data_IF_919360975316
#
_entry.id   IF_919360975316
#
_cell.length_a   1.000
_cell.length_b   1.000
_cell.length_c   1.000
_cell.angle_alpha   90.00
_cell.angle_beta   90.00
_cell.angle_gamma   90.00
#
_symmetry.space_group_name_H-M   'P 1'
#
loop_
_entity.id
_entity.type
_entity.pdbx_description
1 polymer ?
#
# COMPACT_ATOMS: atom_id res chain seq x y z
N UNK A 1 1.54 -33.00 -17.17
CA UNK A 1 2.69 -32.47 -15.87
C UNK A 1 2.55 -32.62 -14.70
N UNK A 2 3.30 -33.01 -13.85
CA UNK A 2 2.82 -33.10 -12.60
C UNK A 2 3.10 -31.70 -11.70
N UNK A 3 1.99 -31.33 -11.03
CA UNK A 3 2.29 -30.22 -10.31
C UNK A 3 2.01 -30.48 -8.82
N UNK A 4 2.17 -29.31 -8.39
CA UNK A 4 2.10 -29.43 -6.67
C UNK A 4 2.11 -27.71 -6.12
N UNK A 5 1.73 -27.74 -5.01
CA UNK A 5 1.20 -26.55 -4.16
C UNK A 5 2.25 -26.04 -3.80
N UNK A 6 2.66 -24.63 -3.20
CA UNK A 6 3.88 -23.78 -2.50
C UNK A 6 2.72 -22.95 -1.58
N UNK A 7 3.22 -22.89 -0.72
CA UNK A 7 2.95 -22.10 0.42
C UNK A 7 4.31 -21.69 1.13
N UNK A 8 4.10 -20.18 1.01
CA UNK A 8 5.47 -19.48 1.93
C UNK A 8 4.75 -18.07 2.95
N UNK A 9 5.20 -18.84 4.07
CA UNK A 9 5.15 -17.37 5.21
C UNK A 9 5.88 -16.84 5.45
N UNK A 10 6.28 -15.23 5.57
CA UNK A 10 7.02 -15.08 6.32
C UNK A 10 6.69 -14.30 7.73
N UNK A 11 6.56 -14.66 9.01
CA UNK A 11 6.02 -13.98 10.09
C UNK A 11 6.96 -13.18 10.78
N UNK A 12 6.79 -12.08 11.08
CA UNK A 12 7.37 -11.21 11.69
C UNK A 12 6.61 -10.33 12.79
N UNK A 13 7.12 -9.48 13.50
CA UNK A 13 6.69 -7.94 14.50
C UNK A 13 5.84 -7.77 13.60
N UNK A 14 4.58 -6.58 14.34
CA UNK A 14 3.68 -5.96 14.03
C UNK A 14 4.50 -4.70 12.64
N UNK A 15 3.89 -5.08 11.39
CA UNK A 15 4.72 -4.29 10.21
C UNK A 15 3.71 -2.93 10.13
N UNK A 16 4.57 -2.23 9.59
CA UNK A 16 3.66 -0.75 9.31
C UNK A 16 2.56 -1.02 8.52
N UNK A 17 1.54 -0.57 8.58
CA UNK A 17 0.06 -0.39 8.08
C UNK A 17 0.02 -0.05 6.97
N UNK A 18 0.33 0.67 6.63
CA UNK A 18 0.73 1.53 5.03
C UNK A 18 1.36 0.98 3.83
N UNK A 19 2.33 0.04 4.49
CA UNK A 19 3.21 -0.60 3.28
C UNK A 19 2.81 -2.01 3.13
N UNK A 20 2.21 -2.82 3.68
CA UNK A 20 1.91 -3.84 4.07
C UNK A 20 1.00 -4.66 2.69
N UNK A 21 0.34 -4.03 2.10
CA UNK A 21 -0.72 -4.06 0.94
C UNK A 21 0.37 -4.28 0.21
N UNK A 22 1.30 -3.09 -0.42
CA UNK A 22 2.71 -3.16 -1.54
C UNK A 22 3.45 -4.01 -1.29
N UNK A 23 4.10 -4.51 -0.21
CA UNK A 23 4.82 -5.33 -0.05
C UNK A 23 4.67 -6.84 -0.08
N UNK A 24 3.29 -7.22 0.22
CA UNK A 24 2.41 -8.41 -0.28
C UNK A 24 2.26 -9.12 -1.66
N UNK A 25 2.01 -7.54 -2.35
CA UNK A 25 1.91 -7.57 -3.87
C UNK A 25 3.22 -7.66 -4.60
N UNK A 26 4.45 -6.72 -4.23
CA UNK A 26 5.72 -7.21 -4.80
C UNK A 26 6.53 -8.61 -4.66
N UNK A 27 5.92 -9.02 -3.05
CA UNK A 27 6.20 -10.47 -2.92
C UNK A 27 6.01 -11.27 -3.88
N UNK A 28 4.89 -11.28 -4.15
CA UNK A 28 3.88 -11.82 -5.22
C UNK A 28 4.43 -11.89 -6.64
N UNK A 29 4.35 -10.82 -7.10
CA UNK A 29 4.70 -10.48 -8.44
C UNK A 29 6.31 -10.48 -8.43
N UNK A 30 7.14 -10.46 -7.91
CA UNK A 30 8.98 -10.90 -7.72
C UNK A 30 8.78 -12.63 -7.82
N UNK A 31 7.55 -12.80 -6.66
CA UNK A 31 8.19 -14.41 -7.30
C UNK A 31 8.12 -14.95 -8.70
N UNK A 32 6.26 -14.67 -8.78
CA UNK A 32 6.31 -14.70 -10.43
C UNK A 32 6.76 -14.36 -11.77
N UNK A 33 8.04 -13.04 -11.57
CA UNK A 33 8.65 -13.02 -12.80
C UNK A 33 10.31 -13.75 -12.89
N UNK A 34 10.29 -14.52 -11.21
CA UNK A 34 11.32 -15.25 -11.39
C UNK A 34 10.93 -16.55 -11.55
N UNK A 35 9.65 -16.74 -10.95
CA UNK A 35 9.49 -18.24 -11.91
C UNK A 35 9.27 -18.69 -13.09
N UNK A 36 8.60 -17.48 -13.84
CA UNK A 36 8.99 -17.25 -15.50
C UNK A 36 9.90 -17.47 -15.83
N UNK A 37 11.29 -15.99 -15.54
CA UNK A 37 12.46 -16.30 -15.82
C UNK A 37 12.88 -17.43 -15.83
N UNK A 38 12.53 -18.70 -14.35
CA UNK A 38 13.27 -19.68 -14.37
C UNK A 38 12.49 -21.11 -15.39
N UNK A 39 11.59 -20.52 -15.97
CA UNK A 39 10.83 -21.50 -17.35
C UNK A 39 10.39 -22.62 -16.10
N UNK A 40 9.82 -21.91 -15.23
CA UNK A 40 8.58 -22.71 -13.90
C UNK A 40 7.57 -22.69 -14.48
N UNK A 41 6.98 -23.27 -14.91
CA UNK A 41 5.14 -23.13 -15.24
C UNK A 41 4.49 -23.42 -14.24
N UNK A 42 3.72 -22.10 -14.16
CA UNK A 42 2.37 -21.85 -13.05
C UNK A 42 1.41 -20.85 -13.62
N UNK A 43 0.50 -20.86 -13.01
CA UNK A 43 -0.66 -20.17 -13.63
C UNK A 43 -0.81 -18.74 -12.43
N UNK A 44 -0.42 -17.38 -13.39
CA UNK A 44 -0.36 -16.70 -11.93
C UNK A 44 -1.58 -16.12 -11.09
N UNK A 45 -2.89 -16.34 -11.91
CA UNK A 45 -4.28 -16.50 -11.30
C UNK A 45 -4.17 -17.27 -9.84
N UNK A 46 -3.56 -18.27 -9.87
CA UNK A 46 -3.28 -19.20 -8.86
C UNK A 46 -2.48 -18.97 -8.03
N UNK A 47 -1.81 -17.76 -8.03
CA UNK A 47 -0.46 -17.38 -6.92
C UNK A 47 -1.64 -16.21 -6.05
N UNK A 48 -1.95 -16.40 -4.78
CA UNK A 48 -2.72 -15.34 -3.78
C UNK A 48 -1.83 -15.40 -2.88
N UNK A 49 -1.98 -13.81 -2.95
CA UNK A 49 -1.06 -12.79 -1.92
C UNK A 49 -1.79 -12.59 -0.90
N UNK A 50 -1.40 -12.81 0.86
CA UNK A 50 -2.13 -12.65 1.76
C UNK A 50 -1.30 -12.25 2.58
N UNK A 51 -2.05 -11.24 4.21
CA UNK A 51 -1.52 -10.41 4.58
C UNK A 51 -1.86 -10.27 5.89
N UNK A 52 -1.16 -10.23 6.93
CA UNK A 52 -1.87 -9.35 8.57
C UNK A 52 -0.38 -8.59 8.87
N UNK A 53 -1.27 -7.55 9.92
CA UNK A 53 -0.18 -7.10 10.28
C UNK A 53 1.28 -7.87 10.84
N UNK A 54 1.06 -8.97 10.44
CA UNK A 54 2.57 -10.36 11.63
C UNK A 54 2.79 -11.26 10.83
N UNK A 55 2.64 -10.90 8.99
CA UNK A 55 2.62 -11.91 8.19
C UNK A 55 2.24 -11.02 6.81
N UNK A 56 3.23 -12.00 5.66
CA UNK A 56 3.43 -11.76 4.38
C UNK A 56 3.18 -13.25 4.16
N UNK A 57 2.34 -13.61 3.37
CA UNK A 57 2.47 -15.04 2.77
C UNK A 57 1.95 -15.24 1.31
N UNK A 58 2.29 -16.43 0.74
CA UNK A 58 2.49 -16.50 -1.02
C UNK A 58 1.75 -18.13 -0.75
N UNK A 59 0.71 -18.35 -1.56
CA UNK A 59 -0.30 -19.24 -1.94
C UNK A 59 -0.21 -19.78 -3.68
N UNK A 60 0.60 -20.90 -3.97
CA UNK A 60 0.41 -20.55 -5.34
C UNK A 60 -0.14 -22.51 -5.91
N UNK A 61 -1.18 -22.47 -6.03
CA UNK A 61 -1.44 -23.75 -6.64
C UNK A 61 -0.89 -24.12 -7.87
N UNK A 62 -0.95 -25.59 -8.16
CA UNK A 62 -0.47 -26.50 -9.52
C UNK A 62 0.80 -25.81 -10.49
N UNK A 63 1.89 -25.67 -9.36
CA UNK A 63 3.33 -25.11 -9.61
C UNK A 63 4.28 -26.62 -9.91
N UNK A 64 4.30 -26.26 -11.61
CA UNK A 64 5.24 -27.53 -12.24
C UNK A 64 6.64 -27.88 -11.20
N UNK A 65 6.31 -29.86 -11.17
CA UNK A 65 7.06 -30.21 -10.19
C UNK A 65 9.00 -30.06 -11.01
N UNK A 66 8.90 -29.87 -12.32
CA UNK A 66 9.83 -29.32 -13.17
C UNK A 66 9.79 -28.60 -14.11
N UNK A 67 11.54 -28.03 -14.21
CA UNK A 67 11.10 -27.21 -15.60
C UNK A 67 11.56 -27.91 -17.02
N UNK A 68 10.70 -27.25 -17.75
CA UNK A 68 10.89 -27.93 -19.11
C UNK A 68 12.61 -28.25 -19.46
N UNK A 69 12.71 -29.65 -20.19
CA UNK A 69 13.95 -30.15 -21.05
C UNK A 69 14.13 -28.94 -21.60
N UNK A 70 15.92 -28.81 -21.47
CA UNK A 70 16.83 -27.74 -22.10
C UNK A 70 17.58 -28.35 -23.24
N UNK A 71 17.17 -27.81 -24.36
CA UNK A 71 17.82 -28.68 -25.40
C UNK A 71 18.98 -27.53 -25.82
N UNK A 72 19.97 -27.88 -25.74
CA UNK A 72 20.75 -27.28 -26.39
C UNK A 72 21.67 -28.02 -27.45
N UNK A 73 21.88 -27.29 -29.28
CA UNK A 73 22.25 -27.73 -30.25
C UNK A 73 23.26 -26.28 -30.46
N UNK A 74 24.16 -27.27 -30.41
CA UNK A 74 25.73 -26.78 -31.21
C UNK A 74 26.41 -27.38 -32.01
N UNK A 75 26.40 -26.10 -33.55
CA UNK A 75 26.89 -26.84 -34.77
C UNK A 75 28.71 -26.73 -34.48
N UNK A 76 29.31 -27.65 -34.85
CA UNK A 76 30.80 -27.99 -34.99
C UNK A 76 31.09 -27.40 -36.55
N UNK A 77 32.54 -28.06 -36.75
CA UNK A 77 32.76 -27.76 -38.55
C UNK A 77 32.01 -28.51 -39.20
N UNK A 78 32.19 -28.40 -40.56
CA UNK A 78 31.32 -29.08 -41.84
C UNK A 78 31.70 -30.11 -41.94
N UNK A 79 30.95 -30.91 -42.06
CA UNK A 79 31.86 -32.40 -42.37
C UNK A 79 33.36 -32.62 -43.28
N UNK A 80 33.22 -31.76 -44.18
CA UNK A 80 33.96 -31.92 -45.28
C UNK A 80 35.65 -31.31 -44.91
N UNK A 81 35.15 -30.27 -43.73
CA UNK A 81 36.10 -29.81 -42.72
C UNK A 81 36.97 -30.18 -41.79
N UNK A 82 35.61 -31.32 -41.45
CA UNK A 82 35.84 -31.97 -40.04
C UNK A 82 37.11 -33.22 -40.08
N UNK A 83 36.57 -34.10 -41.55
CA UNK A 83 37.39 -34.91 -41.81
C UNK A 83 38.29 -34.97 -42.49
N UNK A 84 39.32 -35.50 -42.33
CA UNK A 84 41.03 -35.90 -43.17
C UNK A 84 40.06 -36.50 -44.51
N UNK A 85 41.16 -36.79 -45.22
CA UNK A 85 40.93 -37.73 -46.68
C UNK A 85 41.32 -39.23 -46.42
N UNK A 86 41.79 -39.29 -44.89
CA UNK A 86 40.99 -40.80 -44.60
C UNK A 86 40.54 -41.16 -43.90
N UNK A 87 38.97 -40.09 -43.60
CA UNK A 87 38.05 -40.03 -42.70
C UNK A 87 38.58 -39.97 -41.22
N UNK A 88 39.82 -39.69 -40.66
CA UNK A 88 39.99 -38.91 -39.45
C UNK A 88 39.42 -37.80 -38.55
N UNK A 89 39.23 -37.58 -37.62
CA UNK A 89 38.70 -36.03 -37.14
C UNK A 89 39.84 -35.36 -37.63
N UNK A 90 39.45 -34.14 -37.88
CA UNK A 90 40.49 -32.73 -37.85
C UNK A 90 40.59 -32.35 -36.48
N UNK A 91 41.96 -31.40 -36.28
CA UNK A 91 41.85 -30.51 -34.77
C UNK A 91 40.72 -30.01 -34.43
N UNK A 92 39.96 -29.07 -35.56
CA UNK A 92 38.78 -28.30 -34.96
C UNK A 92 37.63 -29.54 -34.81
N UNK A 93 37.47 -30.56 -35.22
CA UNK A 93 36.21 -31.41 -34.95
C UNK A 93 36.50 -31.97 -33.36
N UNK A 94 38.10 -32.65 -33.38
CA UNK A 94 38.04 -32.77 -31.77
C UNK A 94 38.12 -32.35 -30.70
N UNK A 95 38.79 -30.76 -31.13
CA UNK A 95 38.65 -29.48 -30.28
C UNK A 95 37.07 -29.57 -29.67
N UNK A 96 36.10 -29.57 -30.93
CA UNK A 96 34.84 -29.70 -31.40
C UNK A 96 34.54 -30.30 -30.02
N UNK A 97 34.85 -31.44 -30.58
CA UNK A 97 33.96 -32.31 -29.22
C UNK A 97 34.04 -32.43 -28.09
N UNK A 98 35.32 -32.31 -28.05
CA UNK A 98 35.88 -32.65 -26.92
C UNK A 98 35.57 -31.17 -25.76
N UNK A 99 35.18 -29.95 -26.73
CA UNK A 99 34.64 -28.60 -25.71
C UNK A 99 32.95 -29.28 -25.68
N UNK A 100 32.50 -30.17 -25.96
CA UNK A 100 30.92 -30.81 -25.81
C UNK A 100 31.01 -31.70 -24.77
N UNK A 101 31.97 -32.17 -24.48
CA UNK A 101 32.28 -33.34 -23.20
C UNK A 101 32.37 -34.52 -23.84
N UNK A 102 32.43 -35.08 -25.32
CA UNK A 102 31.95 -36.10 -25.77
C UNK A 102 33.18 -36.67 -26.97
N UNK A 103 33.37 -38.11 -27.20
CA UNK A 103 33.88 -38.50 -28.98
C UNK A 103 33.32 -38.00 -30.33
N UNK A 104 33.94 -37.27 -30.94
CA UNK A 104 33.61 -36.94 -32.27
C UNK A 104 32.70 -37.39 -33.16
N UNK A 105 33.15 -39.21 -32.51
CA UNK A 105 31.56 -40.22 -33.21
C UNK A 105 30.45 -40.43 -32.53
N UNK A 106 30.36 -39.70 -31.87
CA UNK A 106 28.95 -39.46 -30.80
C UNK A 106 28.38 -38.41 -31.67
N UNK A 107 28.65 -37.11 -32.22
CA UNK A 107 28.41 -36.11 -32.61
C UNK A 107 27.32 -36.47 -33.81
N UNK A 108 26.05 -35.93 -33.89
CA UNK A 108 25.33 -36.15 -35.01
C UNK A 108 26.27 -35.50 -36.41
N UNK A 109 25.17 -35.59 -37.59
CA UNK A 109 25.49 -35.20 -38.96
C UNK A 109 24.27 -34.35 -39.39
N UNK A 110 24.03 -33.03 -39.64
CA UNK A 110 22.90 -32.30 -40.27
C UNK A 110 23.06 -32.32 -41.78
N UNK A 111 22.45 -32.98 -42.26
CA UNK A 111 22.22 -31.95 -43.98
C UNK A 111 21.56 -30.24 -44.16
N UNK A 112 22.03 -29.49 -44.58
CA UNK A 112 21.55 -28.47 -45.04
C UNK A 112 21.53 -28.14 -46.37
N UNK A 113 21.01 -26.97 -47.08
CA UNK A 113 21.04 -26.35 -47.94
C UNK A 113 22.48 -25.57 -48.47
N UNK A 114 23.19 -25.54 -47.07
CA UNK A 114 24.80 -25.18 -46.76
C UNK A 114 25.96 -26.05 -46.75
N UNK A 115 25.48 -27.51 -46.74
CA UNK A 115 26.30 -28.50 -46.72
C UNK A 115 25.95 -29.32 -45.06
N UNK A 116 26.96 -30.55 -44.96
CA UNK A 116 26.78 -31.08 -43.82
C UNK A 116 27.96 -30.58 -42.71
N UNK A 117 27.10 -30.34 -41.58
CA UNK A 117 27.80 -29.91 -40.19
C UNK A 117 27.82 -31.12 -39.01
N UNK A 118 28.83 -31.18 -38.54
CA UNK A 118 28.62 -31.93 -37.55
C UNK A 118 27.67 -31.54 -36.47
N UNK A 119 27.09 -31.51 -34.80
CA UNK A 119 26.12 -31.31 -34.53
C UNK A 119 26.28 -32.07 -32.53
N UNK A 120 26.34 -31.11 -32.11
CA UNK A 120 26.22 -31.89 -30.82
C UNK A 120 25.16 -31.27 -30.30
N UNK A 121 24.13 -32.85 -30.09
CA UNK A 121 22.60 -32.36 -29.44
C UNK A 121 22.96 -32.70 -27.79
N UNK A 122 22.16 -31.19 -26.82
CA UNK A 122 22.20 -32.51 -25.57
C UNK A 122 21.31 -32.14 -25.28
N UNK A 123 20.44 -33.21 -24.75
CA UNK A 123 19.19 -32.87 -24.12
C UNK A 123 19.55 -33.16 -22.42
N UNK A 124 19.45 -31.99 -21.39
CA UNK A 124 19.58 -31.83 -20.13
C UNK A 124 18.07 -31.63 -19.44
N UNK A 125 17.82 -32.81 -18.59
CA UNK A 125 16.57 -32.69 -17.96
C UNK A 125 16.17 -31.31 -17.07
N UNK A 126 15.32 -30.91 -17.40
CA UNK A 126 14.95 -29.34 -16.50
C UNK A 126 15.21 -30.05 -14.95
N UNK A 127 15.94 -29.26 -14.41
CA UNK A 127 15.79 -29.07 -12.65
C UNK A 127 14.67 -29.21 -11.89
N UNK A 128 14.84 -29.95 -11.04
CA UNK A 128 13.30 -29.88 -9.69
C UNK A 128 13.10 -28.83 -9.50
N UNK A 129 12.06 -28.23 -9.38
CA UNK A 129 11.29 -26.87 -8.99
C UNK A 129 11.61 -26.91 -7.46
N UNK A 130 11.45 -27.73 -6.91
CA UNK A 130 12.27 -27.87 -5.43
C UNK A 130 13.43 -27.54 -5.13
N UNK A 131 14.22 -27.83 -6.24
CA UNK A 131 15.94 -27.08 -5.46
C UNK A 131 16.09 -25.81 -6.14
N UNK A 132 15.25 -25.47 -7.05
CA UNK A 132 15.34 -23.98 -7.24
C UNK A 132 14.88 -22.54 -6.46
N UNK A 133 13.49 -23.30 -6.02
CA UNK A 133 12.19 -22.79 -5.20
C UNK A 133 12.99 -22.20 -4.09
N UNK A 134 13.95 -22.39 -3.57
CA UNK A 134 14.99 -21.71 -2.29
C UNK A 134 15.61 -20.42 -2.34
N UNK A 135 16.04 -20.38 -3.91
CA UNK A 135 16.76 -19.45 -4.44
C UNK A 135 15.96 -18.30 -4.72
N UNK A 136 14.97 -18.67 -5.57
CA UNK A 136 14.05 -17.81 -6.37
C UNK A 136 13.22 -17.15 -4.73
N UNK A 137 12.58 -17.65 -3.90
CA UNK A 137 11.93 -17.02 -2.72
C UNK A 137 12.79 -16.25 -1.82
N UNK A 138 14.42 -16.35 -1.97
CA UNK A 138 15.37 -15.83 -1.22
C UNK A 138 15.79 -14.27 -2.22
N UNK A 139 15.82 -14.15 -3.21
CA UNK A 139 15.79 -13.48 -4.07
C UNK A 139 14.65 -12.38 -4.72
N UNK A 140 13.61 -13.14 -4.06
CA UNK A 140 12.28 -12.38 -4.30
C UNK A 140 12.31 -11.53 -2.92
N UNK A 141 12.52 -11.95 -1.36
CA UNK A 141 12.46 -11.21 -0.13
C UNK A 141 13.21 -9.95 -0.26
N UNK A 142 14.91 -11.04 -1.13
CA UNK A 142 15.88 -9.72 -1.04
C UNK A 142 15.26 -8.46 -1.95
N UNK A 143 14.55 -8.28 -2.99
CA UNK A 143 14.33 -7.56 -3.97
C UNK A 143 12.97 -6.62 -3.53
N UNK A 144 12.22 -6.82 -2.46
CA UNK A 144 11.38 -6.40 -1.58
C UNK A 144 11.50 -4.70 -2.08
N UNK A 145 10.72 -3.87 -1.89
CA UNK A 145 10.61 -2.10 -1.57
C UNK A 145 10.50 -1.86 -0.21
N UNK A 146 11.46 -2.36 0.63
CA UNK A 146 11.63 -1.64 2.06
C UNK A 146 11.56 -0.36 2.45
N UNK A 147 11.14 0.61 2.79
CA UNK A 147 10.86 2.24 3.09
C UNK A 147 12.26 2.14 4.36
N UNK A 148 13.03 2.96 4.48
CA UNK A 148 14.09 2.15 5.83
C UNK A 148 14.26 1.11 6.52
N UNK A 149 14.23 0.08 5.67
CA UNK A 149 15.02 -1.02 6.24
C UNK A 149 15.77 -0.96 7.89
N UNK A 150 15.52 -1.94 8.73
CA UNK A 150 16.35 -1.68 10.41
C UNK A 150 16.89 -3.29 10.16
N UNK A 151 18.40 -3.12 10.95
CA UNK A 151 19.32 -4.49 11.11
C UNK A 151 18.59 -4.76 12.96
N UNK A 152 18.55 -5.64 12.75
CA UNK A 152 18.26 -6.47 13.96
C UNK A 152 18.94 -7.58 14.36
N UNK A 153 19.88 -7.22 15.68
CA UNK A 153 20.90 -8.03 15.99
C UNK A 153 21.82 -7.50 15.85
N UNK A 154 22.51 -8.97 15.57
CA UNK A 154 23.65 -9.54 15.03
C UNK A 154 23.43 -9.60 12.94
N UNK A 155 22.65 -9.56 12.72
CA UNK A 155 22.43 -9.61 11.20
C UNK A 155 22.34 -8.75 10.18
N UNK A 156 23.18 -8.95 9.02
CA UNK A 156 23.63 -7.77 8.14
C UNK A 156 22.66 -7.46 7.38
N UNK A 157 21.44 -8.30 7.18
CA UNK A 157 20.39 -8.57 6.28
C UNK A 157 18.54 -7.31 6.97
N UNK A 158 18.60 -6.57 6.51
CA UNK A 158 17.20 -5.59 7.58
C UNK A 158 15.84 -5.84 6.68
N UNK A 159 15.28 -5.64 8.02
CA UNK A 159 13.96 -6.11 7.57
C UNK A 159 12.90 -4.76 8.13
N UNK A 160 11.77 -4.87 7.49
CA UNK A 160 10.63 -3.42 8.47
C UNK A 160 10.70 -3.71 10.24
N UNK A 161 10.72 -4.79 10.32
CA UNK A 161 10.51 -5.49 12.01
C UNK A 161 10.74 -7.05 12.09
N UNK A 162 11.46 -6.94 13.33
CA UNK A 162 12.01 -8.38 13.19
C UNK A 162 11.34 -9.52 13.11
N UNK A 163 11.53 -10.91 12.17
CA UNK A 163 11.23 -11.95 11.31
C UNK A 163 11.24 -12.63 12.93
N UNK A 164 10.44 -13.34 12.86
CA UNK A 164 10.41 -14.94 14.38
C UNK A 164 10.61 -15.75 13.79
N UNK A 165 9.18 -16.16 12.31
CA UNK A 165 9.25 -17.80 11.99
C UNK A 165 9.30 -17.57 10.03
N UNK A 166 9.36 -19.13 9.77
CA UNK A 166 9.60 -19.19 8.41
C UNK A 166 9.12 -20.22 8.31
N UNK A 167 7.31 -20.05 7.34
CA UNK A 167 7.35 -21.67 6.87
C UNK A 167 7.12 -21.80 5.29
N UNK A 168 7.90 -22.43 4.81
CA UNK A 168 7.87 -22.93 3.38
C UNK A 168 7.68 -24.03 3.10
N UNK A 169 6.54 -24.66 2.29
CA UNK A 169 6.04 -25.93 1.88
C UNK A 169 5.86 -26.16 0.74
N UNK A 170 6.93 -27.09 0.07
CA UNK A 170 6.39 -27.64 -1.28
C UNK A 170 5.53 -29.42 -1.43
N UNK A 171 4.39 -29.06 -1.33
CA UNK A 171 3.12 -29.81 -1.66
C UNK A 171 3.30 -30.31 0.02
N UNK A 172 3.94 -31.20 0.80
CA UNK A 172 4.12 -31.39 2.13
C UNK A 172 5.47 -31.58 3.18
N UNK A 173 6.47 -31.06 1.85
CA UNK A 173 7.43 -30.85 2.42
C UNK A 173 8.46 -29.96 2.48
N UNK A 174 8.71 -29.16 3.48
CA UNK A 174 9.47 -28.19 3.71
C UNK A 174 10.88 -28.13 2.83
N UNK A 175 10.62 -26.92 2.73
CA UNK A 175 11.89 -26.49 1.79
C UNK A 175 13.13 -26.34 2.29
N UNK A 176 14.43 -26.51 1.70
CA UNK A 176 15.86 -25.96 2.27
C UNK A 176 16.17 -24.57 2.55
N UNK A 177 15.11 -23.97 2.92
CA UNK A 177 15.06 -22.57 2.59
C UNK A 177 15.47 -21.92 4.27
N UNK A 178 16.53 -20.44 4.59
CA UNK A 178 16.80 -19.86 5.33
C UNK A 178 16.65 -18.62 5.49
N UNK A 179 15.31 -17.96 5.61
CA UNK A 179 15.83 -16.13 5.68
C UNK A 179 16.10 -15.38 7.11
N UNK A 180 16.60 -14.67 7.01
CA UNK A 180 16.34 -14.10 8.58
C UNK A 180 17.05 -15.16 9.46
N UNK A 181 17.63 -15.74 9.40
CA UNK A 181 18.25 -16.39 10.39
C UNK A 181 17.27 -17.84 10.81
N UNK A 182 16.14 -18.02 10.17
CA UNK A 182 14.97 -19.01 10.63
C UNK A 182 14.77 -19.85 9.75
N UNK A 183 15.28 -21.17 10.05
CA UNK A 183 15.14 -22.36 8.78
C UNK A 183 13.62 -22.51 8.74
N UNK A 184 13.21 -22.32 7.35
CA UNK A 184 11.72 -22.58 6.88
C UNK A 184 11.24 -24.10 7.28
N UNK A 185 10.15 -23.90 8.04
CA UNK A 185 9.27 -25.26 8.53
C UNK A 185 8.01 -25.28 8.24
N UNK A 186 7.31 -26.04 8.96
CA UNK A 186 5.55 -26.25 8.91
C UNK A 186 5.03 -25.58 9.99
N UNK A 187 5.69 -24.69 10.46
CA UNK A 187 5.28 -24.11 11.91
C UNK A 187 4.80 -22.47 11.69
N UNK A 188 3.50 -22.25 12.21
CA UNK A 188 2.94 -20.87 12.03
C UNK A 188 2.26 -20.32 13.59
N UNK A 189 1.95 -19.18 13.51
CA UNK A 189 1.00 -18.80 14.76
C UNK A 189 -0.07 -18.26 14.18
N UNK A 190 -0.58 -18.45 15.41
CA UNK A 190 -2.48 -17.77 15.18
C UNK A 190 -2.57 -16.71 15.89
N UNK A 191 -3.45 -16.34 16.45
CA UNK A 191 -3.93 -14.62 16.89
C UNK A 191 -2.83 -14.87 18.63
N UNK A 192 -2.15 -13.64 18.23
CA UNK A 192 -1.08 -13.71 19.58
C UNK A 192 -2.22 -13.73 20.64
N UNK A 193 -3.15 -13.37 21.04
CA UNK A 193 -3.89 -13.35 22.43
C UNK A 193 -5.30 -14.94 22.68
N UNK A 194 -5.27 -15.50 21.43
CA UNK A 194 -6.14 -15.95 21.18
C UNK A 194 -5.67 -17.77 21.05
N UNK A 195 -4.84 -17.38 20.27
CA UNK A 195 -4.03 -18.47 19.82
C UNK A 195 -2.84 -18.73 19.61
N UNK A 196 -2.22 -18.10 21.04
CA UNK A 196 -0.30 -18.24 20.97
C UNK A 196 0.25 -19.23 20.41
N UNK A 197 0.29 -20.89 20.71
CA UNK A 197 0.53 -22.00 20.55
C UNK A 197 1.18 -22.16 19.02
N UNK A 198 2.27 -22.23 18.66
CA UNK A 198 2.71 -23.12 17.33
C UNK A 198 1.45 -24.13 16.89
N UNK A 199 1.58 -23.42 15.36
CA UNK A 199 0.56 -24.77 14.79
C UNK A 199 1.34 -25.12 13.66
N UNK A 200 1.16 -26.73 13.37
CA UNK A 200 1.86 -27.05 11.99
C UNK A 200 0.68 -27.61 10.76
N UNK A 201 1.18 -26.61 9.85
CA UNK A 201 0.71 -26.97 8.38
C UNK A 201 1.32 -28.15 7.72
N UNK A 202 0.62 -29.08 6.83
CA UNK A 202 0.94 -30.54 6.52
C UNK A 202 0.60 -30.02 5.21
N UNK A 203 -0.30 -29.16 4.54
CA UNK A 203 -0.77 -29.18 3.27
C UNK A 203 -0.68 -27.33 3.29
N UNK A 204 -0.02 -27.09 1.95
CA UNK A 204 -1.02 -25.83 1.87
C UNK A 204 -2.19 -25.01 1.90
N UNK A 205 -2.88 -26.32 1.24
CA UNK A 205 -4.25 -26.23 1.69
C UNK A 205 -4.80 -25.53 2.06
N UNK A 206 -4.66 -26.04 3.67
CA UNK A 206 -5.06 -26.42 5.08
C UNK A 206 -4.97 -25.32 5.62
N UNK A 207 -4.24 -24.26 5.14
CA UNK A 207 -3.76 -23.15 5.68
C UNK A 207 -4.57 -22.13 6.04
N UNK A 208 -5.26 -21.30 4.99
CA UNK A 208 -6.43 -20.66 5.62
C UNK A 208 -7.07 -20.99 6.39
N UNK A 209 -7.96 -22.58 6.50
CA UNK A 209 -8.86 -22.79 7.89
C UNK A 209 -7.92 -22.78 8.92
N UNK A 210 -6.80 -23.27 8.76
CA UNK A 210 -6.75 -23.80 10.06
C UNK A 210 -6.31 -22.28 10.72
N UNK A 211 -5.58 -20.91 10.39
CA UNK A 211 -5.61 -20.23 10.67
C UNK A 211 -6.77 -19.35 10.87
N UNK A 212 -7.92 -19.41 10.67
CA UNK A 212 -9.26 -18.93 10.58
C UNK A 212 -9.47 -19.62 12.03
N UNK A 213 -9.60 -21.05 12.56
CA UNK A 213 -9.92 -21.84 13.94
C UNK A 213 -8.61 -20.67 15.52
N UNK A 214 -7.48 -20.24 14.52
CA UNK A 214 -6.73 -20.03 15.50
C UNK A 214 -6.79 -18.36 15.01
N UNK A 215 -8.07 -18.05 14.90
CA UNK A 215 -8.13 -16.19 14.89
C UNK A 215 -7.66 -15.49 14.22
N UNK A 216 -7.43 -15.94 13.03
CA UNK A 216 -6.26 -15.20 11.88
C UNK A 216 -6.67 -15.21 10.22
N UNK A 217 -7.48 -13.92 10.11
CA UNK A 217 -8.15 -13.93 8.91
C UNK A 217 -7.17 -13.25 7.82
N UNK A 218 -6.44 -14.41 7.32
CA UNK A 218 -5.04 -14.17 6.38
C UNK A 218 -5.31 -13.13 5.19
N UNK A 219 -6.64 -13.41 4.57
CA UNK A 219 -7.26 -12.90 3.29
C UNK A 219 -7.80 -11.51 3.44
N UNK A 220 -7.26 -10.66 2.79
CA UNK A 220 -7.33 -9.11 3.25
C UNK A 220 -8.68 -8.90 2.51
N UNK A 221 -9.51 -9.29 1.82
CA UNK A 221 -10.90 -9.19 1.18
C UNK A 221 -11.70 -9.94 2.43
N UNK A 222 -11.40 -10.62 2.54
CA UNK A 222 -12.51 -11.81 3.91
C UNK A 222 -12.22 -10.48 5.19
N UNK A 223 -11.33 -10.24 5.47
CA UNK A 223 -11.32 -9.62 6.70
C UNK A 223 -12.00 -8.34 6.59
N UNK A 224 -11.82 -7.21 5.28
CA UNK A 224 -12.22 -5.96 4.76
C UNK A 224 -13.75 -6.55 5.05
N UNK A 225 -14.51 -7.55 4.26
CA UNK A 225 -16.00 -7.43 4.20
C UNK A 225 -16.26 -7.69 6.05
N UNK A 226 -15.71 -8.41 6.86
CA UNK A 226 -15.61 -8.50 8.25
C UNK A 226 -15.71 -7.49 8.92
N UNK A 227 -14.95 -6.33 8.61
CA UNK A 227 -14.91 -5.21 9.48
C UNK A 227 -15.53 -4.03 8.70
N UNK A 228 -16.74 -4.17 7.55
CA UNK A 228 -17.23 -3.45 6.88
C UNK A 228 -18.77 -3.83 7.49
N UNK A 229 -19.43 -5.27 7.79
CA UNK A 229 -20.31 -5.86 8.19
C UNK A 229 -20.29 -5.41 9.57
N UNK A 230 -19.59 -5.54 10.84
CA UNK A 230 -19.30 -4.90 12.05
C UNK A 230 -19.84 -3.85 12.08
N UNK A 231 -18.68 -3.01 11.41
CA UNK A 231 -18.61 -1.34 11.68
C UNK A 231 -20.15 -0.94 11.70
N UNK A 232 -20.60 -1.70 10.22
CA UNK A 232 -22.17 -0.68 9.97
C UNK A 232 -23.49 -1.52 10.97
N UNK A 233 -23.19 -3.01 11.66
CA UNK A 233 -23.65 -3.27 12.73
C UNK A 233 -23.55 -2.04 14.34
N UNK A 234 -22.65 -2.16 14.61
CA UNK A 234 -22.26 -1.23 15.61
C UNK A 234 -22.70 0.26 15.62
N UNK A 235 -22.45 0.88 14.04
CA UNK A 235 -23.25 1.93 13.51
C UNK A 235 -24.98 1.78 13.44
N UNK A 236 -25.34 0.89 13.11
CA UNK A 236 -26.66 0.92 13.52
C UNK A 236 -27.57 0.89 15.17
N UNK A 237 -26.91 -0.26 15.69
CA UNK A 237 -26.81 0.75 16.95
C UNK A 237 -26.77 1.75 17.83
N UNK A 238 -25.49 2.71 17.19
CA UNK A 238 -25.82 3.79 17.53
C UNK A 238 -26.94 4.99 16.89
N UNK A 239 -27.86 4.38 16.00
CA UNK A 239 -28.81 4.82 15.20
C UNK A 239 -28.18 6.01 14.37
N UNK A 240 -26.79 5.21 13.66
CA UNK A 240 -26.00 6.35 12.29
C UNK A 240 -25.59 5.63 11.44
N UNK A 241 -24.97 5.79 10.52
CA UNK A 241 -24.20 5.36 9.58
C UNK A 241 -22.91 5.48 10.10
N UNK A 242 -21.89 4.66 9.92
CA UNK A 242 -20.60 4.28 9.68
C UNK A 242 -19.91 5.65 8.82
N UNK A 243 -19.13 6.45 8.52
CA UNK A 243 -18.01 6.92 7.61
C UNK A 243 -17.23 5.97 7.15
N UNK A 244 -17.10 5.12 5.59
CA UNK A 244 -16.17 4.01 5.59
C UNK A 244 -15.48 4.59 4.06
N UNK A 245 -14.62 5.89 4.39
CA UNK A 245 -13.79 5.91 3.42
C UNK A 245 -12.64 4.79 3.35
N UNK A 246 -12.14 4.20 1.78
CA UNK A 246 -11.89 2.97 1.74
C UNK A 246 -10.31 2.91 2.09
N UNK A 247 -9.29 4.02 2.00
CA UNK A 247 -8.11 4.23 2.49
C UNK A 247 -7.92 4.04 3.88
N UNK A 248 -9.12 4.34 5.09
CA UNK A 248 -8.91 3.97 6.33
C UNK A 248 -9.53 2.73 6.70
N UNK A 249 -10.83 2.16 5.50
CA UNK A 249 -10.90 1.04 5.63
C UNK A 249 -9.82 -0.30 5.45
N UNK A 250 -8.60 0.32 4.73
CA UNK A 250 -7.80 -0.40 4.23
C UNK A 250 -6.72 -0.41 5.50
N UNK A 251 -6.79 0.86 6.13
CA UNK A 251 -5.07 1.12 7.18
C UNK A 251 -5.82 0.02 8.20
N UNK A 252 -7.23 0.07 8.58
CA UNK A 252 -7.65 -0.62 9.44
C UNK A 252 -7.74 -2.23 9.26
N UNK A 253 -7.91 -3.04 7.95
CA UNK A 253 -7.81 -4.04 7.70
C UNK A 253 -6.47 -4.26 7.69
N UNK A 254 -5.25 -3.48 7.42
CA UNK A 254 -4.04 -3.74 8.01
C UNK A 254 -3.46 -3.98 9.60
N UNK A 255 -4.17 -3.77 10.24
CA UNK A 255 -3.87 -3.09 11.72
C UNK A 255 -4.52 -4.28 12.53
N UNK A 256 -5.31 -5.71 11.65
CA UNK A 256 -6.14 -6.59 12.58
C UNK A 256 -5.56 -8.28 11.90
N UNK A 257 -5.92 -8.73 12.93
CA UNK A 257 -5.27 -9.85 12.10
C UNK A 257 -7.08 -10.96 12.63
N UNK A 258 -7.81 -10.12 13.89
CA UNK A 258 -9.08 -10.63 13.79
C UNK A 258 -9.88 -9.15 14.26
N UNK A 259 -10.67 -8.76 13.61
CA UNK A 259 -11.54 -7.39 13.80
C UNK A 259 -12.48 -7.75 14.30
N UNK A 260 -12.95 -6.61 15.24
CA UNK A 260 -13.85 -6.80 16.01
C UNK A 260 -14.49 -5.26 16.53
N UNK A 261 -15.92 -5.04 15.76
CA UNK A 261 -16.04 -3.35 15.97
C UNK A 261 -16.55 -3.45 17.62
N UNK A 262 -16.14 -1.84 17.99
CA UNK A 262 -16.40 -1.50 19.06
C UNK A 262 -17.13 0.11 18.99
N UNK A 263 -18.91 0.25 19.27
CA UNK A 263 -19.31 1.75 19.17
C UNK A 263 -18.52 2.24 20.46
N UNK A 264 -18.76 3.14 19.95
CA UNK A 264 -17.93 4.44 21.13
C UNK A 264 -18.73 5.76 21.02
N UNK A 265 -18.77 6.48 22.36
CA UNK A 265 -19.16 8.03 22.63
C UNK A 265 -18.56 8.67 22.52
N UNK A 266 -18.35 10.11 21.77
CA UNK A 266 -17.61 10.87 21.48
C UNK A 266 -18.34 12.42 22.78
N UNK A 267 -17.42 12.63 23.47
CA UNK A 267 -17.99 13.53 24.63
C UNK A 267 -18.64 15.20 23.93
N UNK A 268 -19.67 15.37 24.82
CA UNK A 268 -20.84 16.54 24.18
C UNK A 268 -19.96 18.01 23.54
N UNK A 269 -18.75 18.13 24.79
CA UNK A 269 -18.41 19.25 24.51
C UNK A 269 -17.55 19.57 23.40
N UNK A 270 -17.15 18.60 22.70
CA UNK A 270 -16.80 18.80 21.62
C UNK A 270 -17.08 18.98 20.16
N UNK A 271 -18.15 18.82 20.72
CA UNK A 271 -19.54 18.78 19.93
C UNK A 271 -19.41 20.54 18.72
N UNK A 272 -18.99 21.26 19.50
CA UNK A 272 -19.28 22.49 19.12
C UNK A 272 -17.74 22.43 18.37
N UNK A 273 -17.11 21.69 18.12
CA UNK A 273 -16.23 21.95 16.98
C UNK A 273 -16.54 21.78 15.50
N UNK A 274 -15.87 22.23 14.39
CA UNK A 274 -16.72 21.94 13.11
C UNK A 274 -16.58 20.48 12.92
N UNK A 275 -17.49 20.04 12.38
CA UNK A 275 -17.27 18.17 11.76
C UNK A 275 -15.95 17.89 11.34
N UNK A 276 -15.48 18.47 10.09
CA UNK A 276 -14.25 18.16 9.88
C UNK A 276 -13.00 18.04 10.58
N UNK A 277 -13.20 18.56 11.65
CA UNK A 277 -12.31 18.51 12.73
C UNK A 277 -12.46 17.40 13.18
N UNK A 278 -13.48 17.48 14.22
CA UNK A 278 -13.66 15.99 14.70
C UNK A 278 -13.94 15.05 13.61
N UNK A 279 -14.24 14.82 12.20
CA UNK A 279 -14.05 13.76 11.46
C UNK A 279 -12.26 13.71 11.49
N UNK A 280 -11.06 14.62 11.19
CA UNK A 280 -10.07 14.00 11.07
C UNK A 280 -9.51 14.01 12.34
N UNK A 281 -9.98 14.42 13.69
CA UNK A 281 -9.08 13.68 14.42
C UNK A 281 -9.62 12.12 14.78
N UNK A 282 -10.75 11.94 14.31
CA UNK A 282 -11.37 10.26 14.69
C UNK A 282 -10.54 9.43 13.55
N UNK A 283 -10.64 10.04 12.18
CA UNK A 283 -9.82 9.35 11.18
C UNK A 283 -8.99 9.29 11.38
N UNK A 284 -7.65 9.64 11.13
CA UNK A 284 -6.53 9.89 10.95
C UNK A 284 -6.05 10.22 12.11
N UNK A 285 -6.14 10.33 13.30
CA UNK A 285 -4.81 10.08 14.03
C UNK A 285 -5.67 9.06 15.15
N UNK A 286 -6.63 8.38 15.19
CA UNK A 286 -7.04 7.22 15.96
C UNK A 286 -7.37 6.17 15.00
N UNK A 287 -8.16 6.19 13.90
CA UNK A 287 -8.33 5.28 13.34
C UNK A 287 -9.53 4.69 13.50
N UNK A 288 -10.25 5.92 13.69
CA UNK A 288 -11.70 5.35 13.86
C UNK A 288 -13.10 5.74 13.07
N UNK A 289 -14.07 5.37 12.95
CA UNK A 289 -14.96 5.64 12.13
C UNK A 289 -15.84 6.51 12.63
N UNK A 290 -16.01 7.50 12.50
CA UNK A 290 -17.34 8.52 12.64
C UNK A 290 -18.64 7.96 12.52
N UNK A 291 -19.66 8.55 13.29
CA UNK A 291 -20.93 8.25 12.74
C UNK A 291 -21.89 9.01 12.23
N UNK A 292 -22.37 8.87 11.56
CA UNK A 292 -23.46 10.53 10.91
C UNK A 292 -25.27 9.97 10.86
N UNK A 293 -25.54 10.77 11.21
CA UNK A 293 -27.17 10.79 10.84
C UNK A 293 -27.69 10.39 9.99
N UNK A 294 -29.24 10.12 9.93
CA UNK A 294 -29.94 10.39 8.86
C UNK A 294 -30.12 11.55 8.02
N UNK A 295 -29.83 12.75 8.53
CA UNK A 295 -29.44 14.02 8.06
C UNK A 295 -28.66 14.42 7.05
N UNK A 296 -27.27 13.65 7.65
CA UNK A 296 -25.67 14.00 7.64
C UNK A 296 -24.86 14.36 8.63
N UNK A 297 -25.86 14.49 9.67
CA UNK A 297 -25.30 15.57 10.62
C UNK A 297 -24.49 14.58 11.65
N UNK A 298 -22.63 15.25 12.30
CA UNK A 298 -21.93 14.07 13.00
C UNK A 298 -22.77 13.98 13.95
N UNK A 299 -23.23 12.63 14.65
CA UNK A 299 -23.01 11.95 15.68
C UNK A 299 -22.18 12.20 16.72
N UNK A 300 -22.69 12.36 18.12
CA UNK A 300 -21.42 12.00 18.94
C UNK A 300 -20.96 11.16 19.18
N UNK A 301 -20.75 9.97 18.41
CA UNK A 301 -20.11 8.59 18.08
C UNK A 301 -19.53 8.27 16.75
N UNK A 302 -18.27 7.21 17.44
CA UNK A 302 -17.81 6.60 16.31
C UNK A 302 -17.63 5.51 16.70
N UNK A 303 -17.11 4.60 16.14
CA UNK A 303 -16.75 3.08 16.22
C UNK A 303 -15.42 2.56 15.57
N UNK A 304 -14.61 2.13 17.21
CA UNK A 304 -13.43 1.68 16.82
C UNK A 304 -13.06 0.14 16.32
N UNK A 305 -11.98 -0.55 15.96
CA UNK A 305 -12.09 -1.63 15.49
C UNK A 305 -10.79 -2.50 16.20
N UNK A 306 -11.20 -2.95 17.25
CA UNK A 306 -10.26 -4.17 17.82
C UNK A 306 -9.69 -5.20 17.29
N UNK A 307 -8.33 -5.74 17.30
CA UNK A 307 -7.63 -6.90 16.99
C UNK A 307 -7.92 -7.94 18.26
N UNK A 308 -9.22 -7.70 18.70
CA UNK A 308 -9.24 -9.13 19.64
C UNK A 308 -10.83 -9.48 19.98
N UNK A 309 -11.17 -10.37 20.49
CA UNK A 309 -12.70 -10.64 21.06
C UNK A 309 -12.47 -10.49 22.89
N UNK A 310 -12.88 -8.91 23.36
CA UNK A 310 -12.25 -9.05 24.97
C UNK A 310 -13.25 -9.70 25.33
N UNK A 311 -13.32 -10.18 27.09
CA UNK A 311 -13.65 -11.14 27.74
C UNK A 311 -14.50 -9.67 28.54
N UNK A 312 -14.63 -8.31 28.60
CA UNK A 312 -15.28 -7.18 28.76
C UNK A 312 -14.61 -5.88 27.26
N UNK A 313 -15.83 -5.90 26.43
CA UNK A 313 -15.77 -5.35 25.39
C UNK A 313 -15.89 -3.30 26.13
N UNK A 314 -16.50 -3.23 27.68
CA UNK A 314 -16.48 -2.23 28.05
C UNK A 314 -15.13 -1.28 27.95
N UNK A 315 -14.54 -2.27 28.94
CA UNK A 315 -12.84 -1.22 29.19
C UNK A 315 -12.17 -0.70 27.61
N UNK A 316 -12.60 -2.04 26.78
CA UNK A 316 -12.28 -1.30 25.12
C UNK A 316 -12.63 -0.06 24.61
N UNK A 317 -14.06 -0.14 24.83
CA UNK A 317 -15.01 1.36 25.05
C UNK A 317 -14.39 2.47 25.32
N UNK A 318 -13.94 1.89 27.00
CA UNK A 318 -13.56 2.99 27.43
C UNK A 318 -12.23 3.57 27.11
N UNK A 319 -11.37 2.88 26.95
CA UNK A 319 -9.97 2.66 26.27
C UNK A 319 -10.08 3.91 25.52
N UNK A 320 -10.38 4.03 24.20
CA UNK A 320 -10.95 4.27 22.68
C UNK A 320 -11.34 5.75 23.20
N UNK A 321 -12.36 5.54 23.86
CA UNK A 321 -12.77 6.94 24.56
C UNK A 321 -11.59 7.97 25.02
N UNK A 322 -11.00 7.24 25.83
CA UNK A 322 -9.70 8.12 26.85
C UNK A 322 -8.10 8.69 25.88
N UNK A 323 -8.10 7.91 24.64
CA UNK A 323 -7.26 8.11 23.53
C UNK A 323 -7.50 9.47 23.06
N UNK A 324 -9.14 9.48 22.43
CA UNK A 324 -9.72 10.55 21.77
C UNK A 324 -9.50 11.68 22.24
N UNK A 325 -10.15 11.67 23.58
CA UNK A 325 -10.53 13.13 24.23
C UNK A 325 -9.15 14.04 24.00
N UNK A 326 -8.10 13.57 24.70
CA UNK A 326 -7.15 14.39 24.63
C UNK A 326 -6.65 15.24 22.99
N UNK A 327 -6.92 14.27 22.60
CA UNK A 327 -6.39 15.01 21.14
C UNK A 327 -7.90 15.95 20.31
N UNK A 328 -8.85 15.88 20.88
CA UNK A 328 -9.97 16.16 20.64
C UNK A 328 -9.75 17.97 21.33
N UNK A 329 -9.41 17.76 22.69
CA UNK A 329 -8.97 18.78 23.71
C UNK A 329 -8.18 19.75 23.19
N UNK A 330 -6.97 19.08 22.27
CA UNK A 330 -5.64 19.88 21.72
C UNK A 330 -6.56 20.50 20.44
N UNK A 331 -7.32 19.59 19.51
CA UNK A 331 -7.86 20.62 18.50
C UNK A 331 -8.86 21.64 18.88
N UNK A 332 -9.42 21.66 19.77
CA UNK A 332 -10.38 22.70 20.89
C UNK A 332 -9.41 23.64 21.38
N UNK A 333 -8.16 23.34 21.74
CA UNK A 333 -7.09 24.50 22.00
C UNK A 333 -7.23 25.16 20.75
N UNK A 334 -6.52 24.83 19.72
CA UNK A 334 -6.27 25.24 18.50
C UNK A 334 -7.37 26.22 17.76
N UNK A 335 -8.55 25.55 17.71
CA UNK A 335 -9.75 26.22 17.50
C UNK A 335 -10.10 27.75 18.11
N UNK A 336 -10.02 27.47 19.56
CA UNK A 336 -10.21 28.64 19.84
C UNK A 336 -9.15 29.84 19.76
N UNK A 337 -7.85 29.28 20.04
CA UNK A 337 -6.66 30.40 19.75
C UNK A 337 -7.02 31.05 18.23
N UNK A 338 -6.72 30.05 17.26
CA UNK A 338 -7.43 30.67 16.14
C UNK A 338 -8.03 31.28 15.83
N UNK A 339 -9.58 31.56 16.83
CA UNK A 339 -10.72 32.44 16.43
C UNK A 339 -10.41 33.78 17.42
N UNK A 340 -9.35 33.95 17.77
CA UNK A 340 -8.90 35.16 19.00
C UNK A 340 -8.19 36.03 17.45
N UNK A 341 -7.98 35.75 16.31
CA UNK A 341 -6.96 36.14 15.48
C UNK A 341 -7.84 36.12 13.94
N UNK A 342 -8.65 37.50 13.56
CA UNK A 342 -9.19 37.50 12.05
C UNK A 342 -7.99 36.95 11.30
N UNK A 343 -8.62 36.30 10.48
CA UNK A 343 -8.07 35.25 9.35
C UNK A 343 -7.27 36.52 8.17
N UNK A 344 -7.77 37.27 8.15
CA UNK A 344 -7.23 38.43 7.37
C UNK A 344 -5.97 38.86 7.61
N UNK A 345 -5.88 38.86 8.80
CA UNK A 345 -4.52 39.41 10.01
C UNK A 345 -3.09 38.14 9.75
N UNK A 346 -3.35 37.27 9.14
CA UNK A 346 -2.61 36.21 8.62
C UNK A 346 -2.00 36.30 7.06
N UNK A 347 -2.09 37.02 6.29
CA UNK A 347 -2.37 37.68 5.36
C UNK A 347 -0.62 38.33 5.29
N UNK A 348 -0.28 38.88 5.77
CA UNK A 348 1.57 39.22 5.93
C UNK A 348 1.89 38.02 6.25
N UNK A 349 1.83 37.28 7.14
CA UNK A 349 2.13 36.41 7.31
C UNK A 349 2.90 35.20 6.34
N UNK A 350 1.91 35.44 5.23
CA UNK A 350 2.38 34.19 4.44
C UNK A 350 3.89 34.73 3.03
N UNK A 351 4.36 35.42 3.52
CA UNK A 351 5.76 35.91 2.98
C UNK A 351 6.54 34.93 3.61
N UNK A 352 6.49 34.59 4.89
CA UNK A 352 7.47 33.59 5.56
C UNK A 352 7.20 32.46 5.32
N UNK A 353 6.03 32.21 4.17
CA UNK A 353 6.46 30.90 3.54
C UNK A 353 6.89 30.83 2.16
N UNK A 354 8.14 30.03 2.09
CA UNK A 354 8.20 29.72 0.65
C UNK A 354 7.52 28.94 -0.09
N UNK A 355 7.02 29.50 -1.60
CA UNK A 355 6.30 28.58 -2.26
C UNK A 355 7.62 28.29 -2.96
N UNK A 356 8.37 28.99 -3.69
CA UNK A 356 9.12 27.80 -4.40
C UNK A 356 10.80 29.46 -4.23
N UNK A 357 11.80 28.55 -4.35
CA UNK A 357 13.11 29.51 -4.44
C UNK A 357 13.27 30.71 -5.06
N UNK A 358 13.00 30.43 -6.45
CA UNK A 358 13.06 31.66 -7.81
C UNK A 358 11.62 32.25 -7.70
N UNK A 359 10.54 31.76 -7.45
CA UNK A 359 9.03 32.30 -7.28
C UNK A 359 8.51 33.07 -6.24
N UNK A 360 9.61 33.03 -5.13
CA UNK A 360 8.96 33.79 -3.63
C UNK A 360 8.33 33.45 -2.73
N UNK A 361 7.95 33.84 -2.43
CA UNK A 361 6.60 33.54 -0.90
C UNK A 361 5.04 33.00 -1.48
N UNK A 362 4.49 32.34 -0.64
CA UNK A 362 3.13 32.62 -0.63
C UNK A 362 2.31 33.57 -0.65
N UNK A 363 2.87 34.81 -0.45
CA UNK A 363 2.10 36.03 -0.23
C UNK A 363 2.56 36.92 -1.71
N UNK A 364 3.49 36.28 -2.22
CA UNK A 364 3.85 36.85 -3.39
C UNK A 364 3.30 36.53 -4.96
N UNK A 365 2.92 34.92 -4.64
CA UNK A 365 1.83 33.71 -5.26
C UNK A 365 0.65 34.28 -5.29
N UNK A 366 -0.12 34.88 -4.08
CA UNK A 366 -1.37 35.35 -3.84
C UNK A 366 -1.48 36.55 -4.16
N UNK A 367 -0.62 37.31 -4.58
CA UNK A 367 -0.63 38.91 -4.63
C UNK A 367 -0.83 38.42 -6.72
N UNK A 368 0.03 37.71 -6.96
CA UNK A 368 -0.41 36.84 -8.81
C UNK A 368 -1.98 36.51 -8.93
N UNK A 369 -2.24 35.50 -8.03
CA UNK A 369 -3.44 34.87 -8.00
C UNK A 369 -4.75 35.81 -7.98
N UNK A 370 -4.52 36.71 -7.30
CA UNK A 370 -5.02 38.12 -7.27
C UNK A 370 -5.51 38.75 -8.48
N UNK A 371 -4.38 39.10 -8.90
CA UNK A 371 -4.42 40.26 -10.38
C UNK A 371 -5.21 38.99 -11.47
N UNK A 372 -5.09 37.67 -11.42
CA UNK A 372 -5.16 36.50 -12.27
C UNK A 372 -7.32 36.57 -12.37
N UNK A 373 -7.73 36.49 -10.41
CA UNK A 373 -8.71 36.40 -9.77
C UNK A 373 -9.51 37.55 -10.69
N UNK A 374 -9.11 38.46 -10.62
CA UNK A 374 -9.98 39.81 -11.12
C UNK A 374 -9.96 39.99 -12.98
N UNK A 375 -9.09 39.19 -13.56
CA UNK A 375 -9.00 38.76 -14.91
C UNK A 375 -9.82 37.91 -15.05
N UNK A 376 -9.45 37.12 -14.34
CA UNK A 376 -11.13 35.39 -14.58
C UNK A 376 -12.34 36.28 -14.53
N UNK A 377 -12.51 36.86 -13.28
CA UNK A 377 -14.07 37.37 -12.97
C UNK A 377 -14.39 38.16 -14.32
N UNK A 378 -13.80 39.12 -14.56
CA UNK A 378 -14.29 40.06 -15.54
C UNK A 378 -14.90 39.71 -16.66
N UNK A 379 -14.23 38.10 -17.14
CA UNK A 379 -14.01 37.83 -18.55
C UNK A 379 -15.83 36.68 -18.14
N UNK A 380 -16.08 36.54 -17.00
CA UNK A 380 -16.83 35.46 -16.68
C UNK A 380 -18.28 35.92 -15.82
N UNK A 381 -18.02 37.44 -15.58
CA UNK A 381 -19.67 38.21 -15.48
C UNK A 381 -19.71 37.56 -13.80
N UNK A 382 -18.29 37.66 -13.08
CA UNK A 382 -18.34 37.79 -11.49
C UNK A 382 -17.84 38.87 -11.21
N UNK A 383 -18.18 39.08 -9.88
CA UNK A 383 -18.02 40.28 -9.01
C UNK A 383 -16.22 40.01 -8.81
N UNK A 384 -15.75 41.04 -9.59
CA UNK A 384 -14.20 41.26 -9.57
C UNK A 384 -13.32 41.42 -8.17
N UNK A 385 -14.11 42.53 -7.10
CA UNK A 385 -13.40 42.64 -6.34
C UNK A 385 -14.07 41.43 -4.98
N UNK A 386 -15.23 40.82 -5.13
CA UNK A 386 -15.17 39.45 -4.46
C UNK A 386 -14.06 38.82 -4.62
N UNK A 387 -13.82 38.36 -6.24
CA UNK A 387 -12.93 37.63 -6.59
C UNK A 387 -11.40 37.55 -5.95
N UNK A 388 -10.79 39.36 -5.87
CA UNK A 388 -10.10 39.57 -5.13
C UNK A 388 -9.84 39.34 -3.70
N UNK A 389 -11.16 39.85 -2.86
CA UNK A 389 -11.03 39.52 -1.80
C UNK A 389 -10.94 37.87 -1.20
N UNK A 390 -11.51 37.15 -2.11
CA UNK A 390 -11.55 35.70 -1.63
C UNK A 390 -9.82 34.84 -2.06
N UNK A 391 -9.45 35.67 -3.04
CA UNK A 391 -8.43 35.12 -3.79
C UNK A 391 -6.91 35.64 -2.33
N UNK A 392 -7.04 36.89 -1.96
CA UNK A 392 -6.30 37.23 -0.53
C UNK A 392 -6.57 36.09 0.54
N UNK A 393 -7.54 36.32 0.77
CA UNK A 393 -7.91 35.11 2.01
C UNK A 393 -7.73 33.68 1.91
N UNK A 394 -7.39 33.30 0.61
CA UNK A 394 -7.54 31.57 0.11
C UNK A 394 -6.41 30.92 1.31
N UNK A 395 -5.94 31.72 1.30
CA UNK A 395 -4.14 30.55 1.86
C UNK A 395 -3.60 30.94 3.15
N UNK A 396 -4.70 32.34 3.60
CA UNK A 396 -4.55 32.78 5.19
C UNK A 396 -4.80 31.34 6.36
N UNK A 397 -5.45 30.84 6.01
CA UNK A 397 -5.71 29.91 7.26
C UNK A 397 -4.28 28.69 7.28
N UNK A 398 -3.29 28.67 6.47
CA UNK A 398 -2.46 28.12 6.13
C UNK A 398 -0.86 28.29 7.42
N UNK A 399 -1.55 29.68 8.29
CA UNK A 399 -1.39 30.24 9.11
C UNK A 399 -1.37 29.92 10.66
N UNK A 400 -2.69 29.17 10.62
CA UNK A 400 -3.87 28.95 11.74
C UNK A 400 -2.99 27.55 12.24
N UNK A 401 -3.36 27.50 13.81
CA UNK A 401 -2.64 26.28 14.51
C UNK A 401 -3.32 25.31 13.97
N UNK A 402 -4.82 25.24 13.59
CA UNK A 402 -5.21 24.06 13.35
C UNK A 402 -5.01 23.58 12.40
N UNK A 403 -4.63 24.55 11.48
CA UNK A 403 -3.71 23.70 9.72
C UNK A 403 -2.39 23.72 9.74
N UNK A 404 -1.65 23.94 11.00
CA UNK A 404 -0.54 23.74 11.24
C UNK A 404 -0.32 22.36 11.36
N UNK A 405 -1.25 21.58 12.73
CA UNK A 405 -1.35 20.18 13.21
C UNK A 405 -2.59 19.24 12.04
N UNK A 406 -3.17 20.14 11.85
CA UNK A 406 -4.25 18.98 10.32
C UNK A 406 -4.20 20.20 9.11
N UNK A 407 -3.06 19.03 8.18
CA UNK A 407 -2.49 20.05 7.37
C UNK A 407 -3.42 20.21 5.66
N UNK A 408 -4.48 18.57 6.38
CA UNK A 408 -5.63 18.31 5.57
C UNK A 408 -6.44 19.36 5.51
N UNK A 409 -7.19 20.34 6.48
CA UNK A 409 -8.50 20.97 6.58
C UNK A 409 -7.79 22.33 5.97
N UNK A 410 -6.80 22.66 5.38
CA UNK A 410 -6.95 24.13 4.22
C UNK A 410 -7.82 24.06 3.51
N UNK A 411 -8.25 25.41 3.43
CA UNK A 411 -9.39 25.52 2.38
C UNK A 411 -10.44 25.69 3.60
N UNK A 412 -10.85 24.59 4.23
CA UNK A 412 -12.41 24.05 5.18
C UNK A 412 -11.69 24.56 6.40
N UNK A 413 -10.90 25.46 6.90
CA UNK A 413 -10.90 25.98 8.07
C UNK A 413 -10.68 27.21 7.73
N UNK A 414 -9.84 27.95 6.19
CA UNK A 414 -10.17 29.49 5.69
C UNK A 414 -11.74 29.57 6.12
N UNK A 415 -12.91 28.56 5.21
CA UNK A 415 -14.11 28.71 5.23
C UNK A 415 -14.92 28.84 6.49
N UNK A 416 -14.20 28.23 7.69
CA UNK A 416 -15.26 28.26 8.26
C UNK A 416 -14.68 29.32 9.93
N UNK A 417 -13.70 30.48 9.48
CA UNK A 417 -12.48 30.92 9.90
C UNK A 417 -13.62 32.03 8.96
N UNK A 418 -13.91 32.52 7.95
CA UNK A 418 -14.32 33.12 7.57
C UNK A 418 -15.92 33.42 7.76
N UNK A 419 -16.36 32.06 7.84
CA UNK A 419 -18.09 32.59 8.15
C UNK A 419 -18.07 32.51 9.50
N UNK A 420 -16.97 32.33 10.93
CA UNK A 420 -17.16 32.74 12.21
C UNK A 420 -16.96 34.28 12.38
N UNK A 421 -16.17 34.62 11.46
CA UNK A 421 -15.85 36.35 11.49
C UNK A 421 -16.85 36.65 10.61
N UNK A 422 -17.51 36.34 10.27
CA UNK A 422 -19.26 37.16 9.38
C UNK A 422 -18.98 37.59 8.35
N UNK A 423 -18.01 36.70 7.20
CA UNK A 423 -17.83 37.27 6.10
C UNK A 423 -18.92 36.95 5.31
N UNK A 424 -19.10 36.96 3.84
CA UNK A 424 -20.23 36.68 2.79
C UNK A 424 -20.32 35.21 2.97
N UNK A 425 -21.04 34.52 2.48
CA UNK A 425 -21.12 32.76 2.59
C UNK A 425 -20.37 32.53 1.22
N UNK A 426 -20.82 33.17 0.11
CA UNK A 426 -20.36 33.34 -0.92
C UNK A 426 -17.96 33.17 -1.16
N UNK A 427 -18.08 34.28 -0.45
CA UNK A 427 -16.63 34.28 -0.44
C UNK A 427 -16.07 33.35 0.86
N UNK A 428 -16.73 32.90 1.64
CA UNK A 428 -16.40 31.77 2.83
C UNK A 428 -16.29 30.05 1.53
N UNK A 429 -16.62 30.30 1.32
CA UNK A 429 -17.41 28.70 0.24
C UNK A 429 -16.15 28.58 -0.76
N UNK A 430 -15.61 30.15 -1.52
CA UNK A 430 -14.62 29.95 -2.36
C UNK A 430 -13.52 29.86 -1.85
N UNK A 431 -12.79 29.93 -0.65
CA UNK A 431 -12.21 29.63 0.68
C UNK A 431 -11.74 28.29 0.01
N UNK A 432 -12.51 26.95 0.32
CA UNK A 432 -12.51 26.04 0.45
C UNK A 432 -12.09 25.27 -0.78
N UNK A 433 -13.24 26.01 -1.86
CA UNK A 433 -13.44 25.77 -3.48
C UNK A 433 -11.92 25.58 -3.91
N UNK A 434 -11.51 26.81 -3.51
CA UNK A 434 -10.11 27.21 -4.41
C UNK A 434 -9.07 25.93 -4.90
N UNK A 435 -9.01 24.99 -3.98
CA UNK A 435 -8.39 23.48 -4.00
C UNK A 435 -8.88 22.16 -4.96
N UNK A 436 -10.49 23.12 -5.09
CA UNK A 436 -11.04 21.62 -6.11
C UNK A 436 -11.21 21.87 -7.69
N UNK A 437 -10.56 21.32 -8.77
CA UNK A 437 -10.94 19.53 -7.78
C UNK A 437 -9.99 19.35 -6.87
N UNK A 438 -10.11 18.14 -5.88
CA UNK A 438 -8.71 18.15 -5.02
C UNK A 438 -7.82 17.01 -5.51
N UNK A 439 -8.11 16.06 -6.55
CA UNK A 439 -7.52 15.20 -6.82
C UNK A 439 -8.07 15.01 -8.31
N UNK A 440 -7.77 14.28 -9.54
CA UNK A 440 -8.46 13.60 -10.66
C UNK A 440 -9.73 13.29 -10.56
N UNK A 441 -10.49 13.89 -11.48
CA UNK A 441 -11.78 12.98 -11.43
C UNK A 441 -13.07 13.45 -9.76
N UNK A 442 -12.35 14.40 -9.44
CA UNK A 442 -13.34 14.83 -8.53
C UNK A 442 -13.78 15.96 -8.40
N UNK A 443 -15.28 16.45 -8.06
CA UNK A 443 -15.91 17.35 -8.55
C UNK A 443 -15.21 19.15 -8.74
N UNK A 444 -15.60 19.73 -9.28
CA UNK A 444 -15.02 21.21 -9.62
C UNK A 444 -15.55 21.93 -8.61
N UNK A 445 -15.39 22.56 -8.25
CA UNK A 445 -15.79 24.00 -7.30
C UNK A 445 -16.95 24.56 -7.93
N UNK A 446 -18.39 24.47 -6.95
CA UNK A 446 -19.49 24.86 -7.21
C UNK A 446 -20.06 25.78 -7.27
N UNK A 447 -19.79 27.00 -6.74
CA UNK A 447 -20.18 28.50 -6.76
C UNK A 447 -19.14 28.89 -7.92
N UNK A 448 -19.19 30.16 -8.59
CA UNK A 448 -18.89 31.17 -9.55
C UNK A 448 -17.69 31.83 -8.72
N UNK A 449 -17.78 31.84 -7.72
CA UNK A 449 -16.49 32.57 -7.09
C UNK A 449 -15.19 31.91 -6.67
N UNK A 450 -15.42 30.64 -6.29
CA UNK A 450 -15.10 29.38 -6.10
C UNK A 450 -14.41 28.73 -7.87
N UNK A 451 -15.41 28.56 -8.66
CA UNK A 451 -14.38 28.51 -10.13
C UNK A 451 -13.56 29.62 -10.71
N UNK A 452 -13.76 30.91 -10.24
CA UNK A 452 -12.95 31.73 -10.81
C UNK A 452 -11.76 31.54 -10.26
N UNK A 453 -11.91 31.36 -8.88
CA UNK A 453 -10.37 31.41 -7.33
C UNK A 453 -9.74 29.48 -8.20
N UNK A 454 -10.26 28.70 -8.35
CA UNK A 454 -9.88 27.61 -8.09
C UNK A 454 -8.69 27.41 -9.84
N UNK A 455 -9.51 28.49 -10.70
CA UNK A 455 -8.85 28.16 -11.72
C UNK A 455 -7.77 29.51 -12.21
N UNK A 456 -7.94 30.32 -11.13
CA UNK A 456 -6.67 31.40 -11.46
C UNK A 456 -5.42 30.89 -10.38
N UNK A 457 -5.55 29.89 -9.14
CA UNK A 457 -4.78 29.18 -8.23
C UNK A 457 -4.23 28.57 -9.43
N UNK A 458 -4.20 27.39 -10.58
CA UNK A 458 -4.08 26.37 -10.91
C UNK A 458 -3.55 27.39 -12.17
N UNK A 459 -3.65 28.66 -13.01
CA UNK A 459 -3.42 29.13 -14.05
C UNK A 459 -1.78 29.68 -13.64
N UNK A 460 -1.97 30.10 -12.31
CA UNK A 460 -0.24 30.88 -11.77
C UNK A 460 0.46 29.35 -11.47
N UNK A 461 -0.10 28.37 -11.26
CA UNK A 461 0.79 26.83 -11.05
C UNK A 461 1.44 26.17 -11.91
N UNK A 462 0.47 26.59 -12.79
CA UNK A 462 1.13 26.35 -14.30
C UNK A 462 2.23 27.07 -15.17
N UNK A 463 1.26 27.91 -14.80
CA UNK A 463 2.77 29.25 -16.08
C UNK A 463 4.10 29.47 -15.57
#
# INVERSE_FOLDING_TARGET
MSTADLLFELGCEELPAAHLTGLAHALRDGLLARLDKAGVACDPAQCLAWWTPRRLVLRLSGLARQQPDQHSERRGPAVNAGLDAAGQPSRALQGFAQSCGVEWTALERVATDKGEWFVHRQLRPGAATAEVLPALLRETVDALPLPKPMRWGERDRGFLRPVHWLLALFDEQPLALELFGHAAGRTTYGHRFHHPQAIEIHRAADYEATLEEAQVLVDPARRRQRIVAQVRTAADALNGTARLPDDLLDEVNNLTEWPVAIGCELPADFMRLPDAVIIATIETHQRFFPIVGADGALLPAFVGVANLVSRDPRQIQLGYQRVVRPRLADAAFFYDQDLKTPLQNHLDDLDRVTYQAKLGSVLDKTERVVALARHVASQVGVDTDAAAAAARLAKCDLMSQMVGEFPELQGQMGRTYALAQGQPAALAEALDEVYAPRQAGAPIAASALGRVLAVAERADTIA
#
